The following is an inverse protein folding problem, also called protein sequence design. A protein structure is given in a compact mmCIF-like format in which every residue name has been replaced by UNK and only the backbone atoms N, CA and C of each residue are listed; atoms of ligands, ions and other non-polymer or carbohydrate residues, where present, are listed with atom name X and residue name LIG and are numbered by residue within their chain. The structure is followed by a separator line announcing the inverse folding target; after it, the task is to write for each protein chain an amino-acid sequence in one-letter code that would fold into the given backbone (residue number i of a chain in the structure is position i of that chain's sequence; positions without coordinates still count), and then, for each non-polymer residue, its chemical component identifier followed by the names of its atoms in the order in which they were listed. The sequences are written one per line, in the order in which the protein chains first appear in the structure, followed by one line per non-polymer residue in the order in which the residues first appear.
data_IF_268270946912
#
_entry.id   IF_268270946912
#
_cell.length_a   1.000
_cell.length_b   1.000
_cell.length_c   1.000
_cell.angle_alpha   90.00
_cell.angle_beta   90.00
_cell.angle_gamma   90.00
#
_symmetry.space_group_name_H-M   'P 1'
#
loop_
_entity.id
_entity.type
_entity.pdbx_description
1 polymer ?
#
# COMPACT_ATOMS: atom_id res chain seq x y z
N UNK A 1 9.03 -30.12 -46.75
CA UNK A 1 9.35 -29.31 -45.58
C UNK A 1 10.39 -29.39 -45.04
N UNK A 2 10.45 -27.95 -44.70
CA UNK A 2 11.93 -28.20 -43.57
C UNK A 2 11.20 -27.86 -42.28
N UNK A 3 12.43 -28.58 -41.24
CA UNK A 3 12.45 -28.14 -39.86
C UNK A 3 13.01 -27.10 -39.56
N UNK A 4 12.53 -26.67 -38.55
CA UNK A 4 13.32 -25.22 -37.72
C UNK A 4 13.22 -25.07 -35.98
N UNK A 5 14.13 -24.88 -35.27
CA UNK A 5 14.58 -24.96 -34.08
C UNK A 5 13.65 -23.74 -33.82
N UNK A 6 12.89 -23.34 -33.00
CA UNK A 6 12.67 -22.01 -32.10
C UNK A 6 13.40 -22.33 -30.82
N UNK A 7 14.17 -21.40 -30.28
CA UNK A 7 14.36 -21.45 -28.69
C UNK A 7 13.45 -20.75 -27.70
N UNK A 8 12.85 -21.67 -27.04
CA UNK A 8 11.44 -21.65 -25.91
C UNK A 8 11.95 -21.18 -24.34
N UNK A 9 13.37 -21.38 -24.08
CA UNK A 9 13.66 -21.90 -22.77
C UNK A 9 13.29 -20.56 -22.15
N UNK A 10 12.84 -20.41 -21.01
CA UNK A 10 13.09 -19.11 -20.53
C UNK A 10 11.71 -18.40 -21.05
N UNK A 11 11.19 -18.43 -22.16
CA UNK A 11 9.98 -17.44 -22.30
C UNK A 11 8.46 -17.81 -21.77
N UNK A 12 8.05 -17.05 -21.36
CA UNK A 12 6.68 -16.95 -20.67
C UNK A 12 5.98 -16.72 -21.86
N UNK A 13 4.84 -16.96 -21.73
CA UNK A 13 3.35 -17.25 -22.70
C UNK A 13 3.71 -15.67 -23.62
N UNK A 14 3.83 -14.53 -22.78
CA UNK A 14 3.51 -13.33 -23.79
C UNK A 14 5.06 -12.85 -24.47
N UNK A 15 6.03 -13.69 -24.26
CA UNK A 15 7.24 -13.61 -24.75
C UNK A 15 7.39 -13.73 -26.33
N UNK A 16 6.59 -14.63 -26.44
CA UNK A 16 6.46 -14.85 -28.12
C UNK A 16 6.27 -14.19 -28.94
N UNK A 17 6.63 -13.16 -30.11
CA UNK A 17 6.40 -12.46 -31.02
C UNK A 17 5.13 -12.78 -31.69
N UNK A 18 4.04 -12.54 -31.54
CA UNK A 18 2.18 -12.28 -32.58
C UNK A 18 3.11 -12.32 -33.89
N UNK A 19 3.80 -11.50 -34.35
CA UNK A 19 3.78 -11.75 -35.75
C UNK A 19 5.22 -12.31 -36.58
N UNK A 20 6.04 -12.91 -35.87
CA UNK A 20 6.21 -14.22 -36.29
C UNK A 20 5.63 -15.19 -36.15
N UNK A 21 5.86 -15.17 -38.21
CA UNK A 21 5.21 -16.71 -38.52
C UNK A 21 5.28 -18.10 -37.66
N UNK A 22 6.59 -18.17 -37.39
CA UNK A 22 7.09 -19.56 -36.26
C UNK A 22 6.95 -19.01 -34.82
N UNK A 23 6.74 -18.06 -34.40
CA UNK A 23 6.52 -18.38 -32.64
C UNK A 23 4.81 -18.29 -32.19
N UNK A 24 4.29 -18.05 -33.17
CA UNK A 24 2.25 -18.70 -32.88
C UNK A 24 2.58 -19.81 -32.63
N UNK A 25 2.98 -20.95 -33.57
CA UNK A 25 2.98 -22.51 -33.35
C UNK A 25 3.88 -22.74 -32.14
N UNK A 26 5.09 -22.12 -32.23
CA UNK A 26 6.17 -22.51 -30.90
C UNK A 26 4.95 -22.52 -29.76
N UNK A 27 4.05 -21.44 -29.29
CA UNK A 27 3.89 -21.44 -28.22
C UNK A 27 3.02 -21.90 -28.04
N UNK A 28 2.40 -22.79 -29.00
CA UNK A 28 1.35 -23.38 -28.82
C UNK A 28 2.12 -25.00 -28.08
N UNK A 29 3.19 -24.99 -28.80
CA UNK A 29 4.23 -26.80 -28.89
C UNK A 29 4.76 -26.14 -27.02
N UNK A 30 5.20 -25.08 -26.87
CA UNK A 30 6.07 -24.78 -25.63
C UNK A 30 5.43 -24.82 -24.45
N UNK A 31 3.53 -24.21 -24.74
CA UNK A 31 2.53 -24.22 -23.07
C UNK A 31 1.22 -24.59 -23.80
N UNK A 32 1.30 -25.63 -22.99
CA UNK A 32 -0.01 -25.95 -22.81
C UNK A 32 -1.02 -25.46 -22.45
N UNK A 33 -2.49 -25.25 -22.49
CA UNK A 33 -3.45 -24.34 -21.96
C UNK A 33 -4.12 -24.60 -20.63
N UNK A 34 -3.88 -26.03 -19.91
CA UNK A 34 -4.17 -26.05 -18.81
C UNK A 34 -2.14 -25.56 -17.64
N UNK A 35 -1.09 -25.63 -18.49
CA UNK A 35 -0.06 -25.06 -18.04
C UNK A 35 -0.16 -23.44 -17.91
N UNK A 36 -0.79 -22.67 -18.56
CA UNK A 36 -1.54 -21.41 -18.93
C UNK A 36 -2.18 -20.63 -17.63
N UNK A 37 -3.08 -21.29 -17.73
CA UNK A 37 -4.25 -21.88 -17.01
C UNK A 37 -4.07 -21.57 -15.25
N UNK A 38 -3.38 -22.60 -15.20
CA UNK A 38 -2.80 -22.98 -13.49
C UNK A 38 -1.91 -21.53 -13.00
N UNK A 39 -0.93 -21.31 -14.05
CA UNK A 39 -0.39 -20.25 -13.58
C UNK A 39 -0.55 -18.90 -13.25
N UNK A 40 -1.79 -18.88 -14.14
CA UNK A 40 -2.70 -17.36 -14.36
C UNK A 40 -3.53 -17.32 -13.19
N UNK A 41 -4.24 -18.55 -12.42
CA UNK A 41 -4.85 -18.45 -11.53
C UNK A 41 -4.31 -18.44 -10.37
N UNK A 42 -3.09 -18.99 -10.08
CA UNK A 42 -1.47 -18.77 -9.40
C UNK A 42 -1.39 -17.29 -9.26
N UNK A 43 -1.18 -16.96 -10.09
CA UNK A 43 -0.93 -15.23 -10.63
C UNK A 43 -2.35 -14.25 -10.16
N UNK A 44 -3.09 -14.18 -10.57
CA UNK A 44 -4.33 -13.49 -10.08
C UNK A 44 -4.34 -13.40 -8.12
N UNK A 45 -4.64 -15.34 -7.80
CA UNK A 45 -4.62 -14.90 -6.50
C UNK A 45 -3.91 -15.00 -5.37
N UNK A 46 -2.27 -14.88 -5.65
CA UNK A 46 -1.24 -13.70 -4.87
C UNK A 46 -1.25 -12.17 -5.34
N UNK A 47 -1.66 -11.87 -6.43
CA UNK A 47 -1.91 -10.28 -6.53
C UNK A 47 -3.02 -10.01 -5.87
N UNK A 48 -3.75 -10.87 -5.43
CA UNK A 48 -5.35 -10.06 -5.04
C UNK A 48 -4.89 -10.38 -3.44
N UNK A 49 -4.30 -11.37 -2.71
CA UNK A 49 -3.67 -11.37 -1.50
C UNK A 49 -2.58 -10.37 -1.53
N UNK A 50 -1.75 -9.99 -2.31
CA UNK A 50 -0.90 -9.27 -1.74
C UNK A 50 -1.36 -7.83 -1.53
N UNK A 51 -2.25 -7.35 -2.71
CA UNK A 51 -2.68 -6.22 -2.61
C UNK A 51 -4.07 -5.63 -1.85
N UNK A 52 -4.67 -6.46 -1.50
CA UNK A 52 -5.36 -6.66 -0.06
C UNK A 52 -4.66 -6.32 1.22
N UNK A 53 -3.66 -7.00 1.32
CA UNK A 53 -2.59 -7.12 2.71
C UNK A 53 -2.27 -5.31 2.70
N UNK A 54 -1.74 -5.33 1.07
CA UNK A 54 -0.72 -4.02 1.26
C UNK A 54 -2.08 -2.61 1.53
N UNK A 55 -3.07 -2.92 1.18
CA UNK A 55 -4.35 -1.99 1.42
C UNK A 55 -4.53 -1.75 2.75
N UNK A 56 -4.36 -2.83 3.46
CA UNK A 56 -4.99 -3.09 5.00
C UNK A 56 -3.53 -2.29 5.78
N UNK A 57 -2.29 -2.50 5.42
CA UNK A 57 -1.33 -1.96 6.14
C UNK A 57 -1.79 -0.26 5.88
N UNK A 58 -1.37 -0.28 4.47
CA UNK A 58 -1.74 1.31 4.52
C UNK A 58 -2.87 2.18 5.23
N UNK A 59 -4.03 1.48 5.53
CA UNK A 59 -5.12 1.84 6.07
C UNK A 59 -4.84 1.78 7.55
N UNK A 60 -4.37 0.79 7.87
CA UNK A 60 -4.03 0.91 9.00
C UNK A 60 -3.06 1.79 9.77
N UNK A 61 -1.83 2.16 9.04
CA UNK A 61 -0.73 3.42 8.89
C UNK A 61 -1.39 4.60 8.99
N UNK A 62 -1.97 4.92 8.19
CA UNK A 62 -2.91 6.18 7.72
C UNK A 62 -4.16 5.94 8.79
N UNK A 63 -4.78 5.01 9.30
CA UNK A 63 -5.40 5.14 10.52
C UNK A 63 -4.74 5.58 11.86
N UNK A 64 -3.78 5.00 11.87
CA UNK A 64 -3.09 4.97 13.47
C UNK A 64 -2.59 6.14 13.63
N UNK A 65 -2.26 7.23 12.79
CA UNK A 65 -1.16 8.27 12.53
C UNK A 65 -2.66 9.07 12.88
N UNK A 66 -3.62 9.26 12.31
CA UNK A 66 -4.90 10.21 12.68
C UNK A 66 -5.52 10.10 13.86
N UNK A 67 -5.68 8.86 14.40
CA UNK A 67 -6.02 8.70 15.75
C UNK A 67 -4.55 9.34 16.59
N UNK A 68 -3.62 8.89 16.29
CA UNK A 68 -2.06 9.17 17.21
C UNK A 68 -2.35 10.82 17.39
N UNK A 69 -2.47 11.30 16.38
CA UNK A 69 -2.75 13.12 16.20
C UNK A 69 -3.83 13.39 16.95
N UNK A 70 -5.64 12.46 16.81
CA UNK A 70 -6.83 13.00 17.26
C UNK A 70 -6.45 12.96 19.08
N UNK A 71 -5.62 11.86 19.61
CA UNK A 71 -5.25 11.82 20.81
C UNK A 71 -4.49 12.82 21.26
N UNK A 72 -3.40 13.39 20.94
CA UNK A 72 -2.78 14.45 21.11
C UNK A 72 -3.18 15.52 21.19
N UNK A 73 -4.43 15.83 20.47
CA UNK A 73 -4.88 16.84 20.55
C UNK A 73 -5.80 17.05 21.24
N UNK A 74 -6.48 15.79 21.99
CA UNK A 74 -7.85 15.88 23.07
C UNK A 74 -6.59 15.69 24.45
N UNK A 75 -5.74 15.45 24.20
CA UNK A 75 -4.52 15.54 25.28
C UNK A 75 -4.34 16.88 25.74
N UNK A 76 -4.14 17.31 24.83
CA UNK A 76 -3.26 19.33 25.18
C UNK A 76 -4.41 20.32 25.47
N UNK A 77 -5.95 19.93 24.94
CA UNK A 77 -7.23 20.63 25.48
C UNK A 77 -7.62 20.17 26.88
N UNK A 78 -7.34 18.76 27.29
CA UNK A 78 -7.51 18.53 28.66
C UNK A 78 -6.54 19.01 29.52
N UNK A 79 -4.70 19.22 29.05
CA UNK A 79 -4.32 19.53 29.77
C UNK A 79 -4.15 21.47 30.26
N UNK A 80 -5.02 21.98 29.40
CA UNK A 80 -4.85 23.57 29.12
C UNK A 80 -6.70 23.91 29.87
N UNK A 81 -6.95 23.19 30.66
CA UNK A 81 -8.71 23.21 30.51
C UNK A 81 -9.03 24.26 32.00
N UNK A 82 -8.05 24.34 33.02
CA UNK A 82 -7.42 25.09 34.37
C UNK A 82 -7.24 26.09 34.37
N UNK A 83 -6.98 26.67 33.21
CA UNK A 83 -6.38 28.00 33.14
C UNK A 83 -7.41 29.73 33.35
N UNK A 84 -8.06 29.22 34.33
CA UNK A 84 -8.97 30.48 34.66
C UNK A 84 -7.48 31.50 35.38
N UNK A 85 -7.32 32.55 34.72
CA UNK A 85 -6.54 33.61 34.71
C UNK A 85 -7.49 34.51 35.39
N UNK A 86 -7.53 34.29 37.10
CA UNK A 86 -8.00 35.90 38.11
C UNK A 86 -7.70 37.13 37.79
N UNK A 87 -7.91 37.19 36.82
CA UNK A 87 -7.58 38.90 36.81
C UNK A 87 -7.68 39.71 38.37
N UNK A 88 -6.43 40.31 39.07
CA UNK A 88 -6.80 40.61 40.27
C UNK A 88 -7.78 42.13 40.25
N UNK A 89 -9.20 42.01 40.84
CA UNK A 89 -10.01 43.10 41.14
C UNK A 89 -9.61 44.75 41.42
N UNK A 90 -8.11 44.73 41.78
CA UNK A 90 -7.56 46.21 42.29
C UNK A 90 -6.21 46.14 42.42
N UNK A 91 -6.01 47.28 41.67
CA UNK A 91 -4.31 47.75 41.81
C UNK A 91 -3.43 48.43 42.80
N UNK A 92 -4.43 47.93 44.34
CA UNK A 92 -3.63 48.92 45.35
C UNK A 92 -3.32 47.56 46.71
N UNK A 93 -2.00 46.92 46.13
CA UNK A 93 -1.34 46.40 47.75
C UNK A 93 -0.38 46.97 47.29
N UNK A 94 0.43 47.77 46.59
CA UNK A 94 2.01 48.32 46.26
C UNK A 94 1.83 49.39 47.42
N UNK A 95 1.97 49.10 49.03
CA UNK A 95 2.26 49.97 49.84
C UNK A 95 3.62 48.78 50.72
N UNK A 96 5.13 49.42 50.26
CA UNK A 96 6.16 49.25 51.06
C UNK A 96 5.90 49.79 52.26
N UNK A 97 5.94 48.64 53.58
CA UNK A 97 6.38 49.42 54.69
C UNK A 97 7.42 48.74 55.07
N UNK A 98 8.31 49.75 55.58
CA UNK A 98 10.09 49.02 56.07
C UNK A 98 9.84 47.43 57.23
#
# INVERSE_FOLDING_TARGET
AGTYEVEVDGKYWTDFDRMHPLEGPARGAAWSGTAHGLIAELGVGTVTHSTLQMGLGLAGITGGLGLAFALAGLGLIWATRDDEFVVPDSPKELVRTS
#
